data_IF_009720923152
#
_entry.id   IF_009720923152
#
_cell.length_a   1.000
_cell.length_b   1.000
_cell.length_c   1.000
_cell.angle_alpha   90.00
_cell.angle_beta   90.00
_cell.angle_gamma   90.00
#
_symmetry.space_group_name_H-M   'P 1'
#
loop_
_entity.id
_entity.type
_entity.pdbx_description
1 polymer ?
#
# COMPACT_ATOMS: atom_id res chain seq x y z
N UNK A 1 33.52 -0.48 1.99
CA UNK A 1 32.72 -0.91 1.48
C UNK A 1 31.49 -0.38 1.63
N UNK A 2 30.36 -0.59 1.19
CA UNK A 2 29.40 0.21 0.94
C UNK A 2 28.36 0.20 2.31
N UNK A 3 27.70 0.61 2.95
CA UNK A 3 27.03 0.35 3.69
C UNK A 3 25.69 0.13 3.36
N UNK A 4 25.35 -0.81 2.91
CA UNK A 4 23.90 -1.24 2.49
C UNK A 4 22.75 -0.24 2.43
N UNK A 5 21.64 -0.21 1.88
CA UNK A 5 20.38 0.98 2.35
C UNK A 5 19.69 0.06 3.40
N UNK A 6 19.75 1.25 4.56
CA UNK A 6 18.79 0.80 5.99
C UNK A 6 17.79 0.00 5.23
N UNK A 7 17.38 -0.98 5.78
CA UNK A 7 16.46 -2.13 5.63
C UNK A 7 15.38 -1.01 5.61
N UNK A 8 14.96 0.00 6.68
CA UNK A 8 13.86 0.76 6.35
C UNK A 8 13.54 1.23 5.11
N UNK A 9 14.52 1.82 4.51
CA UNK A 9 14.54 2.34 3.19
C UNK A 9 13.95 1.74 2.08
N UNK A 10 14.78 0.33 2.40
CA UNK A 10 14.53 -0.69 1.19
C UNK A 10 13.05 -1.30 1.32
N UNK A 11 12.36 -1.10 2.80
CA UNK A 11 11.22 -1.77 2.52
C UNK A 11 10.11 -0.68 2.10
N UNK A 12 10.46 0.61 3.04
CA UNK A 12 10.10 1.87 1.77
C UNK A 12 9.83 1.76 0.49
N UNK A 13 10.97 1.32 -0.05
CA UNK A 13 10.90 1.15 -1.85
C UNK A 13 10.18 0.37 -2.53
N UNK A 14 10.26 -0.62 -1.33
CA UNK A 14 9.61 -1.87 -1.88
C UNK A 14 7.64 -1.77 -1.42
N UNK A 15 7.18 -0.93 -0.48
CA UNK A 15 6.38 -0.23 -0.47
C UNK A 15 5.34 0.39 -1.41
N UNK A 16 6.75 1.59 -1.93
CA UNK A 16 5.77 2.13 -2.61
C UNK A 16 5.83 1.58 -4.19
N UNK A 17 6.45 0.64 -4.45
CA UNK A 17 6.35 -0.19 -5.85
C UNK A 17 5.26 -0.47 -5.50
N UNK A 18 5.13 -1.41 -4.80
CA UNK A 18 3.87 -2.42 -4.78
C UNK A 18 2.50 -1.35 -4.97
N UNK A 19 2.72 -0.20 -4.31
CA UNK A 19 1.18 0.62 -4.34
C UNK A 19 0.98 0.90 -5.44
N UNK A 20 2.19 1.44 -5.95
CA UNK A 20 2.23 2.35 -7.21
C UNK A 20 1.86 1.28 -8.44
N UNK A 21 2.22 -0.26 -8.19
CA UNK A 21 1.75 -1.21 -9.21
C UNK A 21 0.38 -1.08 -9.13
N UNK A 22 -0.48 -0.80 -8.23
CA UNK A 22 -1.63 -1.29 -7.93
C UNK A 22 -2.59 -0.24 -8.43
N UNK A 23 -2.33 1.29 -8.00
CA UNK A 23 -2.61 2.41 -8.40
C UNK A 23 -2.74 2.10 -9.94
N UNK A 24 -1.53 1.82 -10.70
CA UNK A 24 -1.59 1.83 -12.20
C UNK A 24 -2.38 0.97 -12.47
N UNK A 25 -2.20 -0.67 -12.35
CA UNK A 25 -3.40 -1.35 -12.48
C UNK A 25 -4.82 -1.19 -12.24
N UNK A 26 -5.14 -0.64 -11.24
CA UNK A 26 -6.83 0.46 -11.47
C UNK A 26 -7.29 1.79 -12.09
N UNK A 27 -5.92 2.08 -12.67
CA UNK A 27 -6.35 3.39 -13.99
C UNK A 27 -6.02 4.72 -12.88
N UNK A 28 -4.98 4.11 -11.90
CA UNK A 28 -4.85 5.71 -11.05
C UNK A 28 -3.40 6.08 -11.03
N UNK A 29 -3.02 6.57 -12.25
CA UNK A 29 -1.65 6.95 -12.44
C UNK A 29 -1.31 8.61 -12.54
N UNK A 30 -2.28 9.60 -12.27
CA UNK A 30 -2.36 10.54 -11.95
C UNK A 30 -1.37 11.25 -10.97
N UNK A 31 -1.10 12.55 -11.46
CA UNK A 31 0.21 13.03 -10.28
C UNK A 31 -0.10 13.16 -9.37
N UNK A 32 -1.54 13.72 -8.47
CA UNK A 32 -1.85 13.67 -7.58
C UNK A 32 -2.25 12.56 -6.36
N UNK A 33 -2.45 11.58 -7.29
CA UNK A 33 -2.21 10.37 -6.89
C UNK A 33 -0.68 9.61 -6.08
N UNK A 34 0.05 9.85 -7.00
CA UNK A 34 1.25 9.62 -6.92
C UNK A 34 1.39 10.21 -5.57
N UNK A 35 1.59 11.72 -6.09
CA UNK A 35 1.93 12.65 -4.76
C UNK A 35 1.05 11.89 -3.54
N UNK A 36 -0.02 11.51 -2.99
CA UNK A 36 -0.34 11.03 -1.67
C UNK A 36 0.57 9.78 -1.02
N UNK A 37 0.98 9.04 -2.74
CA UNK A 37 2.03 7.84 -1.94
C UNK A 37 3.27 8.36 -1.76
N UNK A 38 3.41 9.42 -2.17
CA UNK A 38 5.11 10.10 -1.73
C UNK A 38 5.29 10.41 -0.06
N UNK A 39 3.48 10.89 -0.23
CA UNK A 39 3.05 11.74 1.12
C UNK A 39 3.34 10.41 2.62
N UNK A 40 2.51 9.30 2.30
CA UNK A 40 2.32 8.45 2.62
C UNK A 40 3.72 7.62 3.30
N UNK A 41 4.43 7.42 1.87
CA UNK A 41 6.07 6.78 2.52
C UNK A 41 6.88 8.10 3.17
N UNK A 42 6.85 9.35 3.06
CA UNK A 42 7.48 10.41 4.22
C UNK A 42 7.39 10.26 5.67
N UNK A 43 5.54 10.11 5.63
CA UNK A 43 5.17 9.39 7.24
C UNK A 43 5.36 8.33 7.96
N UNK A 44 6.04 7.47 7.00
CA UNK A 44 6.49 6.13 7.66
C UNK A 44 7.73 6.28 7.65
N UNK A 45 8.42 7.04 6.85
CA UNK A 45 9.93 7.03 7.38
C UNK A 45 10.49 7.36 8.19
N UNK A 46 9.88 8.53 8.82
CA UNK A 46 10.08 8.57 10.10
C UNK A 46 9.42 7.65 10.93
N UNK A 47 8.42 7.50 10.93
CA UNK A 47 7.89 5.93 11.69
C UNK A 47 8.84 5.00 12.40
N UNK A 48 9.34 4.45 10.84
CA UNK A 48 10.18 3.53 11.04
C UNK A 48 11.75 3.77 11.52
N UNK A 49 12.23 4.98 11.36
CA UNK A 49 13.24 5.55 12.15
C UNK A 49 13.31 5.31 13.60
N UNK A 50 12.11 5.78 14.45
CA UNK A 50 11.77 5.16 15.79
C UNK A 50 11.28 4.05 16.26
N UNK A 51 10.99 3.13 14.89
CA UNK A 51 10.83 1.28 15.71
C UNK A 51 10.92 0.75 13.99
N UNK A 52 13.08 0.71 13.56
CA UNK A 52 12.88 0.14 12.98
C UNK A 52 12.15 -2.18 12.43
N UNK A 53 11.84 -2.05 13.85
CA UNK A 53 11.49 -3.58 13.83
C UNK A 53 10.32 -3.79 12.82
N UNK A 54 9.51 -2.30 12.41
CA UNK A 54 8.50 -2.01 12.21
C UNK A 54 8.81 -2.24 10.54
N UNK A 55 9.85 -2.16 9.96
CA UNK A 55 10.26 -2.44 8.62
C UNK A 55 9.16 -3.50 8.30
N UNK A 56 8.93 -4.58 8.85
CA UNK A 56 8.14 -5.77 7.95
C UNK A 56 6.98 -5.77 7.72
N UNK A 57 6.21 -4.44 8.58
CA UNK A 57 4.90 -4.06 8.38
C UNK A 57 4.65 -2.64 7.17
N UNK A 58 5.67 -2.41 6.42
CA UNK A 58 5.51 -0.99 5.72
C UNK A 58 4.45 -1.02 4.78
N UNK A 59 4.79 -2.31 3.67
CA UNK A 59 3.90 -2.02 2.35
C UNK A 59 2.30 -2.67 2.81
N UNK A 60 1.64 -3.20 4.51
CA UNK A 60 0.62 -3.24 4.59
C UNK A 60 0.35 -1.69 5.30
N UNK A 61 1.34 -0.55 5.55
CA UNK A 61 0.84 0.25 6.29
C UNK A 61 0.88 1.16 5.15
N UNK A 62 1.74 1.15 4.60
CA UNK A 62 1.85 2.33 3.36
C UNK A 62 0.95 2.32 2.97
N UNK A 63 -0.03 0.84 2.29
CA UNK A 63 -1.66 0.80 1.61
C UNK A 63 -2.02 1.16 2.49
N UNK A 64 -2.57 0.82 3.75
CA UNK A 64 -3.65 1.61 4.26
C UNK A 64 -3.47 3.14 4.53
N UNK A 65 -2.17 3.84 4.84
CA UNK A 65 -2.47 5.20 4.22
C UNK A 65 -2.78 5.66 3.23
N UNK A 66 -2.32 5.11 2.09
CA UNK A 66 -2.94 5.63 0.96
C UNK A 66 -4.00 5.35 0.91
N UNK A 67 -4.79 4.34 0.88
CA UNK A 67 -6.18 3.98 1.00
C UNK A 67 -6.80 5.14 1.41
N UNK A 68 -6.46 5.27 2.55
CA UNK A 68 -7.55 6.38 3.61
C UNK A 68 -7.31 7.78 3.34
N UNK A 69 -6.24 7.88 2.64
CA UNK A 69 -5.60 9.43 1.83
C UNK A 69 -6.39 9.33 0.38
N UNK A 70 -6.66 8.86 -0.66
CA UNK A 70 -7.44 8.83 -1.23
C UNK A 70 -9.32 8.98 -1.32
N UNK A 71 -9.65 9.14 -0.51
CA UNK A 71 -11.05 8.99 0.29
C UNK A 71 -11.57 10.69 0.16
N UNK A 72 -10.60 11.31 0.17
CA UNK A 72 -10.88 12.83 -0.08
C UNK A 72 -11.09 12.93 -1.36
N UNK A 73 -9.93 12.33 -2.26
CA UNK A 73 -9.98 12.75 -4.03
C UNK A 73 -10.69 11.60 -4.98
N UNK A 74 -10.29 10.45 -4.58
CA UNK A 74 -10.91 9.31 -5.37
C UNK A 74 -11.82 8.57 -4.91
N UNK A 75 -12.06 8.46 -3.72
CA UNK A 75 -13.36 7.83 -3.06
C UNK A 75 -12.22 6.24 -2.85
N UNK A 76 -13.87 5.50 -2.32
CA UNK A 76 -13.08 4.49 -1.86
C UNK A 76 -12.21 3.32 -2.56
N UNK A 77 -10.97 3.44 -2.55
CA UNK A 77 -9.75 2.22 -2.98
C UNK A 77 -8.70 1.52 -2.64
N UNK A 78 -8.83 0.29 -2.44
CA UNK A 78 -9.06 -0.23 -4.16
C UNK A 78 -10.60 -0.84 -3.98
N UNK A 79 -11.37 -1.35 -5.10
CA UNK A 79 -12.31 -1.71 -5.03
C UNK A 79 -12.63 -3.13 -5.61
N UNK A 80 -13.41 -3.94 -4.97
CA UNK A 80 -13.79 -5.45 -5.33
C UNK A 80 -14.44 -5.32 -6.99
N UNK A 81 -13.81 -6.06 -7.39
CA UNK A 81 -14.40 -6.11 -9.03
C UNK A 81 -15.22 -6.91 -9.36
N UNK A 82 -16.27 -7.98 -8.20
CA UNK A 82 -17.47 -8.35 -8.51
C UNK A 82 -18.60 -7.16 -7.49
N UNK A 83 -18.16 -6.79 -6.53
CA UNK A 83 -18.55 -5.73 -5.62
C UNK A 83 -18.27 -4.48 -5.95
N UNK A 84 -18.83 -4.02 -6.78
CA UNK A 84 -18.05 -2.86 -6.92
C UNK A 84 -17.75 -1.74 -6.29
N UNK A 85 -19.07 -1.71 -5.34
CA UNK A 85 -19.29 -0.88 -3.89
C UNK A 85 -18.44 -0.94 -2.79
N UNK A 86 -17.75 -2.11 -2.90
CA UNK A 86 -17.21 -3.13 -1.53
C UNK A 86 -16.13 -2.31 -1.80
N UNK A 87 -15.62 -1.75 -0.94
CA UNK A 87 -13.43 -1.24 -0.62
C UNK A 87 -12.88 -2.69 -0.21
N UNK A 88 -11.65 -2.53 -1.05
CA UNK A 88 -11.11 -3.63 -0.01
C UNK A 88 -10.33 -3.42 0.90
N UNK A 89 -9.85 -3.73 1.74
CA UNK A 89 -9.00 -3.99 2.94
C UNK A 89 -7.74 -4.69 2.95
N UNK A 90 -6.90 -3.89 3.84
CA UNK A 90 -5.72 -5.00 4.17
C UNK A 90 -5.75 -5.73 4.97
N UNK A 91 -4.97 -6.84 5.05
CA UNK A 91 -4.95 -8.03 5.33
C UNK A 91 -4.12 -8.69 5.42
N UNK A 92 -3.30 -8.67 6.78
CA UNK A 92 -2.90 -8.08 8.10
C UNK A 92 -2.52 -6.84 8.15
N UNK A 93 -3.08 -6.03 8.70
CA UNK A 93 -2.23 -4.62 8.39
C UNK A 93 -0.86 -4.40 9.29
N UNK A 94 -1.03 -5.12 10.42
CA UNK A 94 0.54 -5.17 11.00
C UNK A 94 1.25 -6.50 11.05
N UNK A 95 1.39 -7.12 9.76
CA UNK A 95 2.04 -8.35 9.50
C UNK A 95 2.40 -8.65 8.66
N UNK A 96 3.32 -9.80 7.81
CA UNK A 96 3.63 -10.52 6.53
C UNK A 96 2.66 -10.57 5.38
N UNK A 97 3.63 -10.06 4.21
CA UNK A 97 2.55 -10.54 3.67
C UNK A 97 0.78 -10.27 3.42
N UNK A 98 1.00 -8.81 3.51
CA UNK A 98 -0.26 -8.31 3.06
C UNK A 98 -0.92 -8.51 2.01
N UNK A 99 -2.62 -8.59 2.13
CA UNK A 99 -3.34 -9.03 0.97
C UNK A 99 -5.04 -7.98 0.84
N UNK A 100 -5.19 -7.87 -0.41
CA UNK A 100 -6.43 -6.85 -0.58
C UNK A 100 -7.56 -8.09 -0.11
N UNK A 101 -8.55 -7.36 0.80
CA UNK A 101 -9.89 -8.78 0.79
C UNK A 101 -10.66 -7.56 0.66
N UNK A 102 -11.49 -8.68 0.57
CA UNK A 102 -12.84 -8.14 0.29
C UNK A 102 -14.24 -8.49 0.88
N UNK A 103 -14.75 -8.04 1.72
CA UNK A 103 -15.49 -8.66 2.76
C UNK A 103 -16.31 -9.59 2.65
N UNK A 104 -16.61 -9.72 1.24
CA UNK A 104 -17.97 -10.82 0.90
C UNK A 104 -16.70 -12.12 -0.09
N UNK A 105 -15.89 -11.66 -1.03
CA UNK A 105 -15.27 -12.81 -1.52
C UNK A 105 -13.79 -13.21 -0.94
N UNK A 106 -13.92 -12.39 0.08
CA UNK A 106 -12.54 -13.13 0.76
C UNK A 106 -10.76 -12.41 -0.06
N UNK A 107 -10.06 -13.31 0.57
CA UNK A 107 -8.85 -12.74 -0.59
C UNK A 107 -9.07 -12.39 -2.17
N UNK A 108 -8.55 -11.13 -2.26
CA UNK A 108 -8.54 -11.17 -4.05
C UNK A 108 -6.92 -11.46 -4.49
N UNK A 109 -5.97 -10.38 -3.85
CA UNK A 109 -4.87 -10.22 -4.26
C UNK A 109 -3.91 -9.88 -3.33
N UNK A 110 -2.06 -10.36 -3.21
CA UNK A 110 -1.36 -9.80 -2.61
C UNK A 110 -1.13 -8.50 -2.97
N UNK A 111 -1.27 -7.44 -1.99
CA UNK A 111 -0.72 -6.11 -2.08
C UNK A 111 0.18 -5.90 -3.21
N UNK A 112 0.43 -5.02 -4.21
CA UNK A 112 1.11 -4.93 -5.30
C UNK A 112 1.05 -6.15 -6.60
N UNK A 113 -0.18 -7.07 -6.72
CA UNK A 113 -0.32 -8.17 -7.31
C UNK A 113 -2.08 -7.75 -8.42
N UNK A 114 -2.90 -6.37 -7.93
CA UNK A 114 -4.05 -6.23 -8.39
C UNK A 114 -4.03 -6.30 -9.65
N UNK A 115 -2.90 -5.71 -10.71
CA UNK A 115 -3.20 -6.52 -12.06
C UNK A 115 -2.87 -7.86 -12.44
N UNK A 116 -2.70 -8.91 -11.60
CA UNK A 116 -2.78 -10.27 -12.03
C UNK A 116 -3.32 -10.79 -11.03
N UNK A 117 -4.54 -10.44 -11.06
CA UNK A 117 -5.67 -11.71 -10.09
C UNK A 117 -6.97 -11.02 -11.04
#
# INVERSE_FOLDING_TARGET
MTAGVPEGERALHTARAAIMRDLHATGHSDPATASAVDDAVAGRRWWVSQWPDGAAYLTALVAQDVADALLANVGRWPRCRIHDEEPLVVDPVLGHDPHWVCGHCGVIAPVGALGTS
#
